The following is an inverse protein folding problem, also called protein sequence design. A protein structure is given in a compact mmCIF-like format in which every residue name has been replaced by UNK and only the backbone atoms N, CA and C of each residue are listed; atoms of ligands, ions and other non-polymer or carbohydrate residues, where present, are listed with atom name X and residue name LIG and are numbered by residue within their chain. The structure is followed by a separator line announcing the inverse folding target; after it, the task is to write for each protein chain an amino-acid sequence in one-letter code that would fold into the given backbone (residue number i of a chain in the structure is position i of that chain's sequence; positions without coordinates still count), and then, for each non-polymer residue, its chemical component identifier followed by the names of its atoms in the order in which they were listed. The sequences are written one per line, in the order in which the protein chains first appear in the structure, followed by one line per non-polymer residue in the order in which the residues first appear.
data_IF_081758475144
#
_entry.id   IF_081758475144
#
_cell.length_a   1.000
_cell.length_b   1.000
_cell.length_c   1.000
_cell.angle_alpha   90.00
_cell.angle_beta   90.00
_cell.angle_gamma   90.00
#
_symmetry.space_group_name_H-M   'P 1'
#
loop_
_entity.id
_entity.type
_entity.pdbx_description
1 polymer ?
#
# COMPACT_ATOMS: atom_id res chain seq x y z
N UNK A 1 6.76 -11.81 -15.11
CA UNK A 1 7.28 -10.90 -14.16
C UNK A 1 6.47 -10.77 -12.89
N UNK A 2 5.20 -10.58 -12.87
CA UNK A 2 4.91 -10.08 -11.11
C UNK A 2 4.89 -11.16 -10.17
N UNK A 3 4.65 -12.40 -10.16
CA UNK A 3 4.97 -13.64 -9.70
C UNK A 3 6.11 -13.95 -9.40
N UNK A 4 7.55 -13.65 -9.97
CA UNK A 4 8.55 -13.60 -9.94
C UNK A 4 8.98 -12.57 -8.56
N UNK A 5 8.09 -11.39 -8.46
CA UNK A 5 8.87 -10.40 -7.57
C UNK A 5 7.78 -10.70 -6.16
N UNK A 6 6.64 -11.33 -6.27
CA UNK A 6 5.94 -12.25 -5.45
C UNK A 6 7.03 -12.84 -4.45
N UNK A 7 7.53 -14.16 -5.20
CA UNK A 7 7.95 -14.62 -4.65
C UNK A 7 9.10 -14.43 -4.54
N UNK A 8 10.00 -13.46 -5.42
CA UNK A 8 11.35 -12.55 -4.65
C UNK A 8 11.31 -11.72 -3.60
N UNK A 9 10.10 -11.66 -3.10
CA UNK A 9 9.60 -10.79 -1.32
C UNK A 9 9.70 -11.60 -0.87
N UNK A 10 8.70 -12.98 -0.78
CA UNK A 10 9.00 -13.72 -0.22
C UNK A 10 7.36 -14.47 -0.42
N UNK A 11 6.65 -14.23 -0.86
CA UNK A 11 5.41 -15.19 -0.81
C UNK A 11 5.53 -16.60 -0.95
N UNK A 12 4.62 -17.10 -0.35
CA UNK A 12 4.77 -18.91 -0.19
C UNK A 12 3.56 -19.20 -1.52
N UNK A 13 4.12 -19.34 -2.29
CA UNK A 13 2.82 -20.18 -3.28
C UNK A 13 2.34 -21.64 -2.83
N UNK A 14 3.04 -22.15 -1.89
CA UNK A 14 2.98 -23.76 -1.70
C UNK A 14 1.91 -23.43 -0.57
N UNK A 15 1.99 -21.93 -0.23
CA UNK A 15 0.91 -22.02 0.68
C UNK A 15 -0.47 -20.83 0.72
N UNK A 16 -0.30 -20.80 -0.69
CA UNK A 16 -1.09 -19.62 -1.39
C UNK A 16 -1.17 -19.54 -2.98
N UNK A 17 -2.16 -18.43 -3.05
CA UNK A 17 -2.30 -18.71 -5.17
C UNK A 17 -2.36 -17.21 -5.16
N UNK A 18 -2.13 -16.57 -6.48
CA UNK A 18 -2.79 -15.54 -6.96
C UNK A 18 -3.47 -15.67 -8.07
N UNK A 19 -4.54 -14.99 -8.79
CA UNK A 19 -5.80 -14.89 -9.31
C UNK A 19 -6.47 -13.77 -9.69
N UNK A 20 -7.33 -13.66 -10.76
CA UNK A 20 -7.78 -12.59 -11.48
C UNK A 20 -8.92 -12.04 -10.82
N UNK A 21 -9.48 -10.70 -10.45
CA UNK A 21 -9.97 -10.15 -10.01
C UNK A 21 -10.96 -8.81 -10.77
N UNK A 22 -11.92 -8.14 -10.55
CA UNK A 22 -12.14 -6.82 -10.54
C UNK A 22 -11.18 -5.47 -9.76
N UNK A 23 -11.30 -6.03 -9.05
CA UNK A 23 -10.99 -5.25 -7.62
C UNK A 23 -9.88 -6.44 -7.20
N UNK A 24 -8.37 -5.72 -7.20
CA UNK A 24 -7.37 -6.51 -6.07
C UNK A 24 -7.91 -6.42 -4.73
N UNK A 25 -7.53 -7.97 -4.09
CA UNK A 25 -7.91 -8.83 -2.70
C UNK A 25 -6.92 -9.34 -2.03
N UNK A 26 -6.83 -9.44 -0.95
CA UNK A 26 -5.65 -10.45 -0.22
C UNK A 26 -7.45 -11.34 0.75
N UNK A 27 -7.03 -12.49 0.54
CA UNK A 27 -8.09 -13.23 1.61
C UNK A 27 -7.36 -14.83 1.63
N UNK A 28 -7.89 -15.56 2.52
CA UNK A 28 -7.63 -16.73 3.24
C UNK A 28 -7.77 -17.88 4.60
N UNK A 29 -8.14 -18.80 4.53
CA UNK A 29 -8.26 -19.18 5.61
C UNK A 29 -7.33 -19.37 6.87
N UNK A 30 -5.95 -18.90 6.81
CA UNK A 30 -5.37 -19.34 8.01
C UNK A 30 -3.72 -18.80 6.88
N UNK A 31 -2.40 -18.82 8.24
CA UNK A 31 -1.28 -19.01 7.35
C UNK A 31 -1.10 -19.66 6.06
N UNK A 32 -1.04 -20.79 6.00
CA UNK A 32 -1.63 -21.84 4.90
C UNK A 32 -2.22 -22.04 4.05
N UNK A 33 -3.16 -21.19 3.70
CA UNK A 33 -4.01 -20.58 2.57
C UNK A 33 -4.07 -19.33 2.66
N UNK A 34 -3.00 -18.53 1.93
CA UNK A 34 -3.32 -16.99 1.56
C UNK A 34 -3.54 -17.03 -0.02
N UNK A 35 -4.78 -16.29 -0.04
CA UNK A 35 -4.72 -15.84 -2.21
C UNK A 35 -4.74 -14.24 -2.07
N UNK A 36 -4.85 -14.32 -3.43
CA UNK A 36 -4.71 -13.25 -3.25
C UNK A 36 -5.03 -12.98 -5.04
N UNK A 37 -5.12 -11.70 -5.30
CA UNK A 37 -5.82 -11.43 -6.83
C UNK A 37 -5.44 -9.90 -7.33
N UNK A 38 -5.34 -10.41 -8.27
CA UNK A 38 -4.74 -9.39 -9.57
C UNK A 38 -5.62 -8.63 -10.14
N UNK A 39 -5.98 -7.74 -11.15
CA UNK A 39 -6.14 -6.52 -12.24
C UNK A 39 -5.40 -6.56 -13.18
N UNK A 40 -4.95 -7.02 -14.66
CA UNK A 40 -4.59 -6.59 -15.90
C UNK A 40 -5.48 -5.73 -16.32
N UNK A 41 -4.32 -4.85 -17.03
CA UNK A 41 -4.50 -3.36 -17.88
C UNK A 41 -3.77 -3.28 -18.81
N UNK A 42 -3.68 -3.88 -20.08
CA UNK A 42 -2.53 -4.11 -21.24
C UNK A 42 -2.37 -2.37 -21.59
N UNK A 43 -2.96 -1.29 -21.42
CA UNK A 43 -2.85 -0.23 -21.14
C UNK A 43 -1.98 0.42 -20.33
N UNK A 44 -1.87 0.28 -18.85
CA UNK A 44 -0.87 -0.05 -17.63
C UNK A 44 -0.55 -0.87 -17.04
N UNK A 45 0.41 -1.18 -17.61
CA UNK A 45 1.48 -2.54 -16.97
C UNK A 45 1.76 -2.37 -15.49
N UNK A 46 1.83 -1.19 -15.06
CA UNK A 46 2.55 -0.93 -13.69
C UNK A 46 1.17 -1.05 -13.00
N UNK A 47 -0.42 -1.00 -13.22
CA UNK A 47 -0.95 -1.26 -12.21
C UNK A 47 -1.51 -2.40 -12.29
N UNK A 48 -0.91 -3.65 -12.93
CA UNK A 48 -0.53 -4.87 -12.04
C UNK A 48 0.30 -5.44 -11.18
N UNK A 49 1.53 -4.89 -11.84
CA UNK A 49 2.76 -4.76 -10.73
C UNK A 49 2.87 -4.36 -9.63
N UNK A 50 2.41 -2.72 -8.94
CA UNK A 50 1.53 -2.39 -7.74
C UNK A 50 0.57 -2.96 -7.20
N UNK A 51 -0.40 -3.55 -7.91
CA UNK A 51 -1.30 -4.35 -7.52
C UNK A 51 -1.03 -5.69 -6.92
N UNK A 52 -0.08 -6.44 -7.75
CA UNK A 52 0.39 -7.84 -7.23
C UNK A 52 1.42 -7.62 -5.91
N UNK A 53 2.13 -6.33 -5.64
CA UNK A 53 2.91 -6.13 -5.15
C UNK A 53 2.32 -5.53 -3.31
N UNK A 54 1.03 -4.98 -3.50
CA UNK A 54 0.52 -4.09 -2.68
C UNK A 54 -0.24 -5.65 -2.14
N UNK A 55 -0.50 -6.49 -2.64
CA UNK A 55 -1.88 -7.86 -2.24
C UNK A 55 -0.16 -8.94 -2.08
N UNK A 56 0.97 -8.34 -2.44
CA UNK A 56 1.60 -9.68 -1.14
C UNK A 56 2.34 -9.55 -0.08
N UNK A 57 2.16 -7.56 0.02
CA UNK A 57 2.32 -7.19 1.35
C UNK A 57 1.50 -7.76 2.63
N UNK A 58 0.14 -7.40 2.16
CA UNK A 58 -0.77 -8.28 2.91
C UNK A 58 -0.40 -10.16 3.17
N UNK A 59 -0.38 -10.41 1.58
CA UNK A 59 -0.39 -11.77 1.76
C UNK A 59 0.58 -12.24 2.90
N UNK A 60 1.96 -11.52 3.06
CA UNK A 60 3.05 -12.27 3.73
C UNK A 60 3.22 -11.81 5.26
N UNK A 61 1.88 -10.68 5.17
CA UNK A 61 1.80 -10.52 6.64
C UNK A 61 0.47 -11.72 7.19
N UNK A 62 -0.08 -12.20 6.49
CA UNK A 62 -0.84 -13.29 6.87
C UNK A 62 -0.19 -14.92 6.84
N UNK A 63 0.84 -14.51 5.75
CA UNK A 63 1.47 -15.85 5.85
C UNK A 63 2.54 -15.97 7.21
N UNK A 64 2.70 -14.87 8.07
CA UNK A 64 3.69 -14.54 8.94
C UNK A 64 3.32 -14.43 10.74
N UNK A 65 1.81 -14.79 10.23
CA UNK A 65 0.85 -15.50 11.53
C UNK A 65 1.46 -16.20 11.52
N UNK A 66 1.43 -16.95 13.92
CA UNK A 66 1.71 -17.76 14.34
C UNK A 66 0.45 -19.31 14.06
N UNK A 67 1.07 -19.71 13.02
CA UNK A 67 -0.02 -21.56 12.95
C UNK A 67 -0.58 -21.79 14.48
N UNK A 68 0.40 -21.57 15.44
CA UNK A 68 -0.05 -22.46 16.80
C UNK A 68 -1.50 -21.42 17.69
N UNK A 69 -1.64 -20.41 16.75
CA UNK A 69 -2.71 -19.52 17.06
C UNK A 69 -3.85 -19.68 16.25
N UNK A 70 -3.57 -20.26 14.93
CA UNK A 70 -4.78 -20.47 14.05
C UNK A 70 -5.86 -20.59 14.82
N UNK A 71 -7.25 -19.73 14.20
CA UNK A 71 -8.75 -20.24 14.77
C UNK A 71 -9.18 -19.02 15.95
N UNK A 72 -7.61 -18.88 16.24
CA UNK A 72 -8.11 -17.71 18.02
C UNK A 72 -7.86 -16.23 17.31
N UNK A 73 -8.27 -15.35 18.42
CA UNK A 73 -8.36 -14.06 18.21
C UNK A 73 -6.71 -13.65 17.98
N UNK A 74 -5.59 -14.30 18.76
CA UNK A 74 -4.12 -14.11 18.65
C UNK A 74 -3.54 -14.40 17.61
N UNK A 75 -3.88 -15.22 16.64
CA UNK A 75 -3.91 -15.62 15.04
C UNK A 75 -4.61 -14.70 13.87
N UNK A 76 -4.68 -13.88 14.41
CA UNK A 76 -5.31 -12.69 13.60
C UNK A 76 -4.31 -11.31 13.61
N UNK A 77 -4.23 -10.69 12.23
CA UNK A 77 -3.87 -9.79 12.18
C UNK A 77 -4.87 -8.76 12.71
N UNK A 78 -4.37 -7.72 13.15
CA UNK A 78 -4.85 -6.68 14.71
C UNK A 78 -5.14 -5.56 14.13
N UNK A 79 -5.06 -5.26 13.05
CA UNK A 79 -5.55 -3.74 12.37
C UNK A 79 -5.68 -3.99 10.96
N UNK A 80 -6.78 -3.16 10.34
CA UNK A 80 -6.68 -2.93 8.73
C UNK A 80 -5.24 -2.02 8.55
N UNK A 81 -5.31 -0.75 9.57
CA UNK A 81 -4.29 -0.03 9.44
C UNK A 81 -2.67 -0.76 9.56
N UNK A 82 -2.67 -1.63 10.72
CA UNK A 82 -1.42 -2.32 10.87
C UNK A 82 -1.42 -3.66 8.79
N UNK A 83 -1.91 -3.85 8.49
CA UNK A 83 -2.50 -4.49 7.73
C UNK A 83 -1.90 -3.67 6.04
N UNK A 84 -2.97 -2.88 5.89
CA UNK A 84 -2.76 -2.14 4.91
C UNK A 84 -1.05 -1.29 5.22
N UNK A 85 -0.40 -1.34 6.37
CA UNK A 85 0.94 -0.74 6.33
C UNK A 85 2.32 -2.00 5.44
N UNK A 86 1.75 -3.03 5.60
CA UNK A 86 2.67 -4.32 4.92
C UNK A 86 2.45 -4.00 3.34
N UNK A 87 0.98 -4.08 2.92
CA UNK A 87 1.13 -3.77 1.57
C UNK A 87 1.83 -2.13 1.45
N UNK A 88 1.46 -0.86 1.60
CA UNK A 88 2.46 0.20 1.02
C UNK A 88 3.14 0.00 1.21
N UNK A 89 4.23 -0.81 1.99
CA UNK A 89 5.33 -0.75 2.44
C UNK A 89 6.43 -1.66 0.92
N UNK A 90 5.89 -2.79 0.85
CA UNK A 90 6.05 -3.02 -0.01
C UNK A 90 5.88 -2.30 -1.64
N UNK A 91 4.67 -2.35 -2.22
CA UNK A 91 4.25 -1.26 -3.25
C UNK A 91 5.19 -0.18 -2.96
N UNK A 92 5.33 0.67 -2.37
CA UNK A 92 5.84 1.64 -2.41
C UNK A 92 7.16 2.22 -1.97
N UNK A 93 7.25 1.61 -0.84
CA UNK A 93 9.11 1.69 -0.45
C UNK A 93 9.68 0.73 -0.77
N UNK A 94 9.55 0.00 -1.10
CA UNK A 94 10.34 -1.23 -2.37
C UNK A 94 10.15 -0.83 -3.54
N UNK A 95 9.07 -1.52 -4.09
CA UNK A 95 8.43 -1.07 -5.42
C UNK A 95 8.92 -0.41 -6.42
N UNK A 96 8.52 0.92 -5.80
CA UNK A 96 8.62 2.24 -6.71
C UNK A 96 9.85 2.72 -5.74
N UNK A 97 10.92 2.02 -5.17
CA UNK A 97 12.64 2.26 -5.20
C UNK A 97 13.04 2.41 -6.33
N UNK A 98 14.10 3.25 -5.76
CA UNK A 98 15.65 3.34 -7.21
C UNK A 98 16.01 1.64 -6.83
N UNK A 99 16.13 1.38 -5.53
CA UNK A 99 16.51 0.18 -5.54
C UNK A 99 16.07 -1.45 -6.03
N UNK A 100 14.99 -0.87 -6.31
CA UNK A 100 14.11 -2.53 -6.75
C UNK A 100 14.09 -2.44 -8.09
N UNK A 101 13.89 -0.86 -8.61
CA UNK A 101 14.63 -1.02 -10.29
C UNK A 101 15.52 -1.44 -10.46
N UNK A 102 17.13 -1.05 -9.60
CA UNK A 102 18.41 -1.71 -9.93
C UNK A 102 18.22 -2.87 -10.01
N UNK A 103 17.33 -3.88 -9.57
CA UNK A 103 17.73 -5.18 -9.56
C UNK A 103 16.63 -6.16 -10.56
N UNK A 104 15.75 -5.21 -10.70
CA UNK A 104 14.29 -6.05 -11.74
C UNK A 104 14.43 -5.25 -13.31
N UNK A 105 15.08 -4.21 -13.78
CA UNK A 105 15.15 -3.75 -14.99
C UNK A 105 15.41 -4.22 -15.87
N UNK A 106 16.16 -5.30 -15.75
CA UNK A 106 16.59 -5.98 -17.14
C UNK A 106 15.79 -7.26 -17.25
N UNK A 107 15.02 -7.42 -16.39
CA UNK A 107 14.14 -8.69 -16.09
C UNK A 107 12.53 -8.15 -16.77
N UNK A 108 12.07 -6.63 -16.36
CA UNK A 108 11.21 -5.71 -16.62
C UNK A 108 11.17 -5.71 -18.59
N UNK A 109 12.34 -5.15 -18.82
CA UNK A 109 12.67 -4.67 -20.64
C UNK A 109 12.74 -6.74 -21.33
N UNK A 110 13.13 -7.86 -20.76
CA UNK A 110 12.57 -8.70 -20.90
C UNK A 110 11.34 -9.24 -21.52
N UNK A 111 10.33 -9.05 -20.80
CA UNK A 111 9.00 -9.10 -20.84
C UNK A 111 8.55 -8.04 -21.16
N UNK A 112 8.84 -6.83 -21.94
CA UNK A 112 8.34 -5.87 -22.66
C UNK A 112 9.51 -5.22 -24.00
N UNK A 113 9.65 -5.90 -24.70
CA UNK A 113 11.13 -6.37 -25.84
C UNK A 113 10.22 -4.28 -26.52
N UNK A 114 9.30 -3.93 -26.81
CA UNK A 114 9.14 -3.01 -27.35
C UNK A 114 9.25 -1.30 -26.33
N UNK A 115 9.67 -1.81 -25.41
CA UNK A 115 10.52 -0.09 -24.83
C UNK A 115 11.94 -0.19 -24.83
N UNK A 116 12.10 1.13 -24.80
CA UNK A 116 13.34 1.22 -25.27
C UNK A 116 14.58 0.34 -24.54
N UNK A 117 15.76 -0.13 -25.66
CA UNK A 117 16.77 -0.80 -24.83
C UNK A 117 17.95 -0.26 -23.70
N UNK A 118 17.88 0.91 -24.38
CA UNK A 118 18.60 2.40 -23.15
C UNK A 118 17.75 2.82 -22.28
N UNK A 119 16.35 1.89 -22.00
CA UNK A 119 16.08 2.07 -20.86
C UNK A 119 16.65 2.28 -19.22
N UNK A 120 16.85 3.55 -19.02
CA UNK A 120 17.50 3.49 -18.09
C UNK A 120 16.60 3.70 -16.50
N UNK A 121 17.60 2.90 -15.21
CA UNK A 121 16.84 2.96 -13.85
C UNK A 121 16.17 4.28 -13.34
N UNK A 122 17.06 5.12 -13.59
CA UNK A 122 16.54 6.85 -13.33
C UNK A 122 14.86 7.77 -13.64
N UNK A 123 15.19 7.14 -15.35
CA UNK A 123 14.03 7.02 -15.92
C UNK A 123 12.87 6.34 -15.42
N UNK A 124 13.16 5.28 -15.34
CA UNK A 124 11.93 4.32 -15.13
C UNK A 124 11.55 5.02 -13.28
N UNK A 125 12.49 4.89 -12.66
CA UNK A 125 12.22 5.53 -11.41
C UNK A 125 11.32 6.80 -11.24
N UNK A 126 11.73 7.87 -12.06
CA UNK A 126 11.00 8.84 -11.89
C UNK A 126 9.30 8.86 -12.85
N UNK A 127 9.24 8.23 -13.64
CA UNK A 127 8.40 7.54 -14.25
C UNK A 127 6.98 7.06 -13.25
N UNK A 128 7.25 5.82 -12.65
CA UNK A 128 6.78 5.37 -11.68
C UNK A 128 6.68 5.74 -10.14
N UNK A 129 7.00 7.68 -10.29
CA UNK A 129 6.34 7.98 -9.01
C UNK A 129 5.84 9.63 -9.59
N UNK A 130 5.10 9.42 -10.90
CA UNK A 130 4.74 10.71 -11.15
C UNK A 130 3.25 10.74 -10.30
N UNK A 131 3.30 12.70 -9.49
CA UNK A 131 2.50 13.04 -8.59
C UNK A 131 1.23 14.11 -9.94
N UNK A 132 0.24 13.63 -9.70
CA UNK A 132 -0.50 14.86 -10.25
C UNK A 132 -1.90 14.43 -9.27
N UNK A 133 -2.68 15.54 -9.33
CA UNK A 133 -3.84 15.18 -8.43
C UNK A 133 -4.67 14.65 -9.68
N UNK A 134 -5.48 13.44 -9.50
CA UNK A 134 -6.48 12.80 -10.00
C UNK A 134 -8.05 12.45 -9.02
N UNK A 135 -9.08 11.76 -9.85
CA UNK A 135 -10.39 11.92 -9.36
C UNK A 135 -10.64 10.67 -8.94
N UNK A 136 -9.58 9.49 -9.21
CA UNK A 136 -9.34 7.86 -8.66
C UNK A 136 -9.02 7.56 -7.58
N UNK A 137 -9.47 7.75 -6.49
CA UNK A 137 -8.71 7.21 -5.32
C UNK A 137 -7.53 5.62 -5.43
N UNK A 138 -8.11 4.75 -6.39
CA UNK A 138 -7.09 3.05 -6.36
C UNK A 138 -5.72 4.12 -7.29
N UNK A 139 -6.02 5.07 -8.33
CA UNK A 139 -5.00 4.81 -9.24
C UNK A 139 -4.23 6.09 -8.75
N UNK A 140 -4.77 7.24 -7.35
CA UNK A 140 -3.58 8.28 -7.25
C UNK A 140 -2.38 7.87 -6.85
N UNK A 141 -1.46 8.70 -6.58
CA UNK A 141 0.09 9.08 -6.37
C UNK A 141 0.16 8.52 -4.83
N UNK A 142 1.00 8.48 -4.37
CA UNK A 142 1.89 8.65 -3.05
C UNK A 142 1.66 9.97 -2.18
N UNK A 143 1.75 11.19 -2.82
CA UNK A 143 1.43 12.18 -2.25
C UNK A 143 0.24 12.97 -1.89
N UNK A 144 -0.62 12.44 -3.27
CA UNK A 144 -2.26 12.88 -3.22
C UNK A 144 -3.26 11.90 -2.49
N UNK A 145 -2.51 10.49 -2.47
CA UNK A 145 -3.60 9.26 -2.18
C UNK A 145 -4.73 9.89 -0.97
N UNK A 146 -3.31 10.34 0.12
CA UNK A 146 -4.16 10.66 1.44
C UNK A 146 -5.04 11.93 2.15
N UNK A 147 -5.05 12.88 0.48
CA UNK A 147 -5.93 13.72 0.61
C UNK A 147 -7.55 13.21 0.48
N UNK A 148 -7.37 12.05 -0.45
CA UNK A 148 -8.83 11.19 -1.26
C UNK A 148 -9.11 10.72 0.02
N UNK A 149 -8.43 9.96 1.07
CA UNK A 149 -8.87 9.44 2.17
C UNK A 149 -9.88 10.86 3.22
N UNK A 150 -9.01 12.00 3.14
CA UNK A 150 -9.22 12.76 4.31
C UNK A 150 -11.16 13.69 3.26
N UNK A 151 -11.10 13.60 2.17
CA UNK A 151 -12.12 14.19 1.33
C UNK A 151 -13.16 13.22 2.00
N UNK A 152 -13.28 11.75 2.13
CA UNK A 152 -14.13 11.08 2.16
C UNK A 152 -14.44 10.61 4.09
N UNK A 153 -13.16 10.57 4.98
CA UNK A 153 -13.25 10.55 6.34
C UNK A 153 -14.03 12.10 6.78
N UNK A 154 -13.75 13.47 5.91
CA UNK A 154 -14.63 14.90 6.39
C UNK A 154 -16.55 14.48 6.35
N UNK A 155 -16.56 13.50 5.08
CA UNK A 155 -17.81 13.28 4.30
C UNK A 155 -18.52 12.36 5.71
N UNK A 156 -18.13 11.19 5.80
CA UNK A 156 -18.23 10.75 7.13
C UNK A 156 -18.55 11.09 8.64
N UNK A 157 -17.45 12.12 8.89
CA UNK A 157 -18.10 13.14 10.07
C UNK A 157 -18.87 13.54 9.99
N UNK A 158 -19.60 14.53 8.67
CA UNK A 158 -20.44 15.24 8.27
C UNK A 158 -21.64 14.62 8.97
N UNK A 159 -21.68 13.33 7.91
CA UNK A 159 -23.24 12.31 7.93
C UNK A 159 -23.50 12.05 9.36
N UNK A 160 -22.49 11.12 10.00
CA UNK A 160 -22.15 10.98 11.10
C UNK A 160 -23.26 11.53 12.40
N UNK A 161 -22.35 12.81 12.25
CA UNK A 161 -23.02 13.97 13.22
C UNK A 161 -24.34 14.77 13.12
N UNK A 162 -24.95 14.02 11.51
CA UNK A 162 -26.45 14.57 11.00
C UNK A 162 -26.38 16.17 10.31
N UNK A 163 -25.49 16.51 10.25
CA UNK A 163 -24.93 17.65 9.59
C UNK A 163 -24.98 18.43 8.22
N UNK A 164 -24.69 16.62 7.34
CA UNK A 164 -25.46 16.51 6.01
C UNK A 164 -26.19 15.41 5.54
N UNK A 165 -27.39 15.67 4.50
CA UNK A 165 -27.77 14.30 4.23
C UNK A 165 -27.45 13.77 2.88
N UNK A 166 -27.50 12.24 3.16
CA UNK A 166 -27.39 11.80 1.95
C UNK A 166 -27.70 12.27 0.48
N UNK A 167 -28.88 13.12 0.42
CA UNK A 167 -28.87 14.02 -0.61
C UNK A 167 -27.91 14.90 -0.98
N UNK A 168 -26.93 15.61 -0.24
CA UNK A 168 -26.16 16.50 -0.12
C UNK A 168 -24.87 16.12 -0.67
N UNK A 169 -24.77 15.04 -0.81
CA UNK A 169 -22.84 13.79 -0.93
C UNK A 169 -22.40 14.21 -2.30
N UNK A 170 -23.52 14.29 -3.75
CA UNK A 170 -22.72 14.82 -4.68
C UNK A 170 -22.37 15.89 -4.24
N UNK A 171 -22.68 17.29 -4.48
CA UNK A 171 -21.94 18.33 -3.91
C UNK A 171 -20.99 18.75 -2.98
N UNK A 172 -21.35 18.17 -1.94
CA UNK A 172 -20.19 18.12 -0.67
C UNK A 172 -18.67 17.04 -1.30
N UNK A 173 -19.37 16.12 -1.68
CA UNK A 173 -17.72 15.68 -2.36
C UNK A 173 -17.00 16.45 -3.88
N UNK A 174 -17.67 17.03 -4.09
CA UNK A 174 -17.31 17.77 -5.16
C UNK A 174 -16.63 19.18 -4.93
N UNK A 175 -16.78 19.62 -3.85
CA UNK A 175 -16.36 20.82 -2.60
C UNK A 175 -15.46 20.40 -2.58
N UNK A 176 -15.10 19.02 -1.63
CA UNK A 176 -14.21 18.68 -1.10
C UNK A 176 -12.89 18.28 -2.32
N UNK A 177 -13.09 17.64 -2.97
CA UNK A 177 -12.20 16.97 -4.01
C UNK A 177 -11.28 18.02 -4.44
N UNK A 178 -12.47 19.78 -5.33
CA UNK A 178 -12.00 20.61 -5.85
C UNK A 178 -10.83 21.52 -3.99
N UNK A 179 -11.71 21.85 -2.94
CA UNK A 179 -10.64 22.24 -1.99
C UNK A 179 -9.73 21.35 -1.79
N UNK A 180 -9.67 19.72 -1.90
CA UNK A 180 -7.69 19.10 -1.34
C UNK A 180 -7.39 19.00 -2.41
N UNK A 181 -7.70 18.60 -3.62
CA UNK A 181 -6.82 18.18 -4.94
C UNK A 181 -7.26 19.23 -6.28
N UNK A 182 -7.80 20.23 -6.12
CA UNK A 182 -8.05 21.21 -7.21
C UNK A 182 -8.49 20.72 -8.72
N UNK A 183 -9.69 19.57 -8.23
CA UNK A 183 -10.10 18.66 -9.40
C UNK A 183 -11.47 18.45 -8.99
N UNK A 184 -12.51 18.58 -10.08
CA UNK A 184 -13.88 18.22 -9.55
C UNK A 184 -14.36 17.11 -10.85
N UNK A 185 -15.12 16.05 -10.10
CA UNK A 185 -15.82 15.17 -11.01
C UNK A 185 -16.53 15.26 -11.81
N UNK A 186 -16.81 15.07 -13.55
CA UNK A 186 -17.59 15.27 -14.40
C UNK A 186 -19.19 14.70 -14.13
N UNK A 187 -19.17 13.65 -13.26
CA UNK A 187 -20.10 13.11 -12.98
C UNK A 187 -20.09 12.03 -11.60
N UNK A 188 -21.04 11.62 -10.74
CA UNK A 188 -21.01 10.82 -10.06
C UNK A 188 -20.36 9.54 -9.73
N UNK A 189 -20.30 9.00 -10.89
CA UNK A 189 -19.51 7.77 -11.33
C UNK A 189 -18.54 7.98 -10.88
N UNK A 190 -17.44 8.82 -11.38
CA UNK A 190 -16.07 9.57 -10.99
C UNK A 190 -15.77 10.23 -9.50
N UNK A 191 -17.00 10.30 -9.17
CA UNK A 191 -17.54 11.45 -7.96
C UNK A 191 -17.57 10.34 -7.17
N UNK A 192 -18.72 10.70 -6.04
CA UNK A 192 -19.25 10.06 -4.85
C UNK A 192 -19.54 8.48 -4.82
N UNK A 193 -19.75 8.10 -6.44
CA UNK A 193 -20.07 6.90 -6.28
C UNK A 193 -18.95 5.32 -6.81
N UNK A 194 -17.34 6.25 -6.60
CA UNK A 194 -16.34 5.60 -7.54
C UNK A 194 -15.81 4.61 -6.63
N UNK A 195 -16.32 4.72 -4.93
CA UNK A 195 -15.97 3.77 -4.02
C UNK A 195 -17.11 2.90 -3.70
N UNK A 196 -17.03 1.38 -3.14
CA UNK A 196 -17.62 0.52 -2.61
C UNK A 196 -18.30 0.28 -1.22
N UNK A 197 -17.39 0.99 -0.39
CA UNK A 197 -17.31 1.23 0.49
C UNK A 197 -18.61 1.44 1.69
N UNK A 198 -19.41 2.55 1.24
CA UNK A 198 -20.47 2.67 1.57
C UNK A 198 -21.68 2.43 1.17
N UNK A 199 -21.52 1.70 0.17
CA UNK A 199 -23.13 0.96 -0.24
C UNK A 199 -22.63 -0.61 0.37
N UNK A 200 -21.49 -0.80 1.23
CA UNK A 200 -20.99 -2.37 1.88
C UNK A 200 -21.36 -1.91 3.41
N UNK A 201 -21.37 -0.57 3.77
CA UNK A 201 -21.70 -0.52 5.16
C UNK A 201 -20.63 0.08 5.69
N UNK A 202 -19.59 0.16 5.09
CA UNK A 202 -18.45 0.10 5.84
C UNK A 202 -18.36 2.07 6.13
N UNK A 203 -18.55 2.55 7.28
CA UNK A 203 -18.32 3.71 7.59
C UNK A 203 -17.39 3.46 8.56
N UNK A 204 -16.35 4.55 8.66
CA UNK A 204 -15.09 5.03 9.59
C UNK A 204 -13.93 3.93 8.90
N UNK A 205 -14.00 3.05 7.86
CA UNK A 205 -13.06 2.37 7.18
C UNK A 205 -11.92 3.26 6.77
N UNK A 206 -12.55 4.20 5.61
CA UNK A 206 -11.00 5.09 4.88
C UNK A 206 -9.85 5.49 5.39
N UNK A 207 -9.76 6.31 7.02
CA UNK A 207 -9.19 6.65 7.67
C UNK A 207 -7.70 5.23 7.81
N UNK A 208 -8.15 3.87 8.29
CA UNK A 208 -7.66 2.97 8.05
C UNK A 208 -6.67 2.78 7.09
N UNK A 209 -6.45 3.13 5.70
CA UNK A 209 -6.03 3.45 4.68
C UNK A 209 -4.74 4.38 4.65
N UNK A 210 -4.93 5.33 5.30
CA UNK A 210 -4.00 6.53 6.02
C UNK A 210 -3.01 6.03 6.76
N UNK A 211 -3.77 5.48 7.48
CA UNK A 211 -2.79 4.74 9.10
C UNK A 211 -1.58 3.87 8.30
N UNK A 212 -2.31 3.02 7.54
CA UNK A 212 -1.39 1.94 6.94
C UNK A 212 -0.09 2.88 5.84
N UNK A 213 0.00 4.04 5.52
CA UNK A 213 0.78 4.71 4.95
C UNK A 213 1.79 5.03 5.83
N UNK A 214 0.90 5.94 6.90
CA UNK A 214 2.15 6.23 8.31
C UNK A 214 2.78 5.14 8.81
N UNK A 215 1.95 4.00 8.81
CA UNK A 215 2.92 2.92 9.87
C UNK A 215 3.89 1.94 9.10
N UNK A 216 3.18 2.45 7.97
CA UNK A 216 4.86 1.99 6.52
C UNK A 216 5.97 2.38 7.44
N UNK A 217 5.43 3.61 6.63
CA UNK A 217 6.93 4.49 6.72
C UNK A 217 7.52 4.37 8.17
N UNK A 218 7.33 4.99 9.18
CA UNK A 218 7.37 4.10 10.73
C UNK A 218 8.28 2.92 10.51
N UNK A 219 7.77 1.72 10.50
CA UNK A 219 8.15 0.41 10.40
C UNK A 219 9.49 0.21 9.28
N UNK A 220 9.12 0.78 8.25
CA UNK A 220 10.26 1.00 7.39
C UNK A 220 11.88 1.68 8.10
N UNK A 221 11.38 2.98 8.61
CA UNK A 221 12.56 3.29 8.91
C UNK A 221 12.75 2.86 10.14
N UNK A 222 11.98 2.54 10.93
CA UNK A 222 12.75 1.37 12.35
C UNK A 222 13.58 0.11 11.74
N UNK A 223 12.95 -0.60 10.76
CA UNK A 223 14.45 -1.73 10.05
C UNK A 223 15.32 -0.97 9.68
N UNK A 224 15.25 0.07 8.76
CA UNK A 224 16.31 1.08 8.52
C UNK A 224 17.58 0.94 9.49
N UNK A 225 16.97 1.45 10.28
CA UNK A 225 17.75 1.99 11.73
C UNK A 225 18.27 0.73 12.29
N UNK A 226 17.78 -0.46 12.48
CA UNK A 226 18.27 -1.27 12.76
C UNK A 226 18.98 -2.55 11.85
N UNK A 227 19.14 -2.50 10.88
CA UNK A 227 19.83 -2.90 9.58
C UNK A 227 19.88 -1.96 8.60
N UNK A 228 20.96 -0.89 8.56
CA UNK A 228 21.16 0.20 7.60
C UNK A 228 21.49 -0.41 6.16
N UNK A 229 21.67 -1.90 5.80
CA UNK A 229 22.37 -2.47 4.81
C UNK A 229 20.84 -2.69 3.89
N UNK A 230 19.80 -2.77 4.09
CA UNK A 230 18.57 -3.32 3.86
C UNK A 230 18.36 -2.42 2.09
N UNK A 231 18.48 -1.08 2.12
CA UNK A 231 18.46 -0.77 0.65
C UNK A 231 19.29 -1.23 0.12
N UNK A 232 20.88 -1.80 0.33
CA UNK A 232 21.71 -2.31 -0.56
C UNK A 232 21.54 -3.81 -1.06
N UNK A 233 20.76 -4.61 0.05
CA UNK A 233 20.46 -5.28 -0.22
C UNK A 233 19.40 -6.08 -0.73
N UNK A 234 18.43 -5.01 -1.09
CA UNK A 234 17.36 -4.90 -2.06
C UNK A 234 17.70 -4.45 -3.59
N UNK A 235 18.56 -3.48 -3.66
CA UNK A 235 19.19 -3.39 -4.86
C UNK A 235 19.82 -4.68 -5.36
N UNK A 236 20.19 -5.80 -4.78
CA UNK A 236 20.59 -7.43 -5.31
C UNK A 236 20.02 -8.29 -4.92
N UNK A 237 18.47 -8.16 -4.88
CA UNK A 237 16.77 -9.11 -4.94
C UNK A 237 16.89 -9.83 -3.33
N UNK A 238 18.08 -9.36 -2.30
CA UNK A 238 17.83 -9.92 -1.16
C UNK A 238 16.39 -9.29 -0.18
N UNK A 239 15.55 -9.42 -0.77
CA UNK A 239 14.17 -8.33 -0.30
C UNK A 239 14.03 -8.75 1.40
N UNK A 240 14.43 -10.80 1.53
CA UNK A 240 13.96 -11.66 2.61
C UNK A 240 14.65 -10.50 4.19
N UNK A 241 15.70 -9.96 3.86
CA UNK A 241 16.02 -8.95 5.14
C UNK A 241 14.58 -8.32 5.97
N UNK A 242 14.33 -7.72 5.06
CA UNK A 242 12.83 -6.77 4.96
C UNK A 242 12.02 -7.83 6.24
N UNK A 243 11.61 -8.49 5.10
CA UNK A 243 10.68 -9.79 5.38
C UNK A 243 11.05 -10.13 6.79
N UNK A 244 12.16 -10.84 6.81
CA UNK A 244 12.00 -11.08 8.34
C UNK A 244 12.42 -10.55 9.61
N UNK A 245 12.21 -8.80 9.10
CA UNK A 245 12.47 -8.02 10.37
C UNK A 245 11.11 -7.89 10.80
N UNK A 246 10.01 -7.75 9.34
CA UNK A 246 8.41 -7.54 9.87
C UNK A 246 7.97 -8.67 10.14
N UNK A 247 8.54 -10.16 10.09
CA UNK A 247 7.96 -11.29 10.67
C UNK A 247 8.18 -10.97 12.10
N UNK A 248 9.68 -10.96 12.41
CA UNK A 248 9.75 -11.08 14.10
C UNK A 248 9.54 -9.29 15.32
N UNK A 249 8.94 -8.90 14.13
CA UNK A 249 8.17 -7.45 15.27
C UNK A 249 7.02 -6.87 14.66
N UNK A 250 6.52 -7.92 14.17
CA UNK A 250 5.20 -7.42 13.74
C UNK A 250 4.00 -8.64 13.27
N UNK A 251 4.68 -9.56 12.26
CA UNK A 251 3.71 -10.61 11.89
C UNK A 251 3.40 -11.27 13.12
N UNK A 252 4.70 -12.07 14.02
CA UNK A 252 4.62 -13.22 14.93
C UNK A 252 3.53 -12.77 16.56
N UNK A 253 3.10 -11.61 15.99
CA UNK A 253 2.67 -10.38 17.14
C UNK A 253 1.23 -11.05 17.38
N UNK A 254 0.19 -10.95 15.85
CA UNK A 254 -1.24 -10.92 15.49
C UNK A 254 -1.89 -10.05 16.14
N UNK A 255 -2.89 -10.48 16.68
CA UNK A 255 -3.77 -9.31 17.71
C UNK A 255 -3.14 -9.82 19.36
N UNK A 256 -2.08 -9.90 19.55
CA UNK A 256 -1.41 -10.07 20.99
C UNK A 256 -1.69 -8.54 21.84
N UNK A 257 -1.35 -7.55 20.59
CA UNK A 257 -1.05 -5.70 21.15
C UNK A 257 -2.24 -5.33 20.66
N UNK A 258 -2.75 -3.94 20.87
CA UNK A 258 -3.42 -2.80 20.39
C UNK A 258 -2.55 -2.59 19.04
N UNK A 259 -3.20 -2.10 17.89
CA UNK A 259 -2.13 -1.51 16.75
C UNK A 259 -1.42 -0.64 17.53
N UNK A 260 -1.42 0.77 18.16
CA UNK A 260 -0.79 1.64 18.34
C UNK A 260 0.45 1.08 19.11
N UNK A 261 -0.05 -0.04 20.43
CA UNK A 261 1.08 -0.27 21.13
C UNK A 261 1.96 -1.49 20.34
N UNK A 262 1.52 -2.01 19.73
CA UNK A 262 2.42 -3.30 18.62
C UNK A 262 3.41 -1.81 17.69
N UNK A 263 2.64 -1.14 17.38
CA UNK A 263 3.85 0.26 16.34
C UNK A 263 4.73 0.48 17.40
N UNK A 264 4.29 1.44 18.48
CA UNK A 264 5.59 1.49 19.43
C UNK A 264 6.15 0.51 19.90
N UNK A 265 5.54 -0.85 20.26
CA UNK A 265 6.75 -1.58 20.55
C UNK A 265 7.99 -1.87 19.81
N UNK A 266 7.75 -2.25 17.95
CA UNK A 266 8.20 -2.18 17.12
C UNK A 266 9.44 -1.17 16.54
N UNK A 267 8.72 -0.16 16.89
CA UNK A 267 9.57 1.20 16.37
C UNK A 267 10.07 2.25 17.76
N UNK A 268 9.61 1.64 18.61
CA UNK A 268 10.14 2.83 19.84
C UNK A 268 9.64 3.93 19.95
N UNK A 269 8.68 4.20 19.18
CA UNK A 269 8.02 5.59 19.82
C UNK A 269 6.46 5.14 19.14
N UNK A 270 5.43 6.41 19.28
CA UNK A 270 4.06 6.51 19.79
C UNK A 270 3.92 6.50 17.41
N UNK A 271 2.62 6.35 17.31
CA UNK A 271 2.82 6.02 16.05
C UNK A 271 2.05 8.19 15.66
N UNK A 272 2.99 8.05 14.45
CA UNK A 272 3.03 9.78 14.62
C UNK A 272 3.19 9.68 12.68
N UNK A 273 2.82 10.99 11.99
CA UNK A 273 3.35 11.76 10.45
C UNK A 273 4.25 11.48 11.03
N UNK A 274 5.03 12.12 11.19
CA UNK A 274 6.80 12.24 10.82
C UNK A 274 7.66 11.54 9.84
N UNK A 275 7.80 10.43 9.92
CA UNK A 275 8.46 9.57 9.26
C UNK A 275 8.08 9.53 8.06
N UNK A 276 5.99 9.26 7.61
CA UNK A 276 5.74 9.71 6.93
C UNK A 276 6.19 11.03 5.49
N UNK A 277 5.80 11.50 6.25
CA UNK A 277 6.24 13.23 5.55
C UNK A 277 7.94 13.50 5.53
N UNK A 278 8.60 13.24 6.22
CA UNK A 278 9.85 12.84 6.33
C UNK A 278 10.43 11.61 4.61
N UNK A 279 9.85 10.25 4.90
CA UNK A 279 9.70 9.68 3.68
C UNK A 279 9.41 10.51 2.28
N UNK A 280 8.44 10.84 2.15
CA UNK A 280 7.79 11.70 0.74
C UNK A 280 8.75 13.50 0.44
N UNK A 281 8.91 13.79 1.47
CA UNK A 281 9.86 15.18 1.17
C UNK A 281 11.21 14.63 0.44
N UNK A 282 11.77 13.56 1.11
CA UNK A 282 13.19 13.41 0.85
C UNK A 282 13.04 12.42 -0.65
N UNK A 283 12.35 11.95 -0.73
CA UNK A 283 12.07 11.54 -1.93
C UNK A 283 11.66 12.19 -2.86
N UNK A 284 10.52 13.26 -3.28
CA UNK A 284 9.89 13.88 -4.39
C UNK A 284 10.70 15.10 -4.24
N UNK A 285 11.05 15.68 -3.04
CA UNK A 285 12.52 16.52 -3.33
C UNK A 285 13.25 16.08 -4.39
N UNK A 286 14.02 14.49 -4.39
CA UNK A 286 14.62 14.58 -5.39
C UNK A 286 14.39 14.17 -6.70
N UNK A 287 13.26 13.69 -6.90
CA UNK A 287 12.60 13.51 -7.89
C UNK A 287 12.46 14.32 -8.75
N UNK A 288 11.70 15.23 -8.64
CA UNK A 288 11.52 17.01 -8.95
C UNK A 288 12.25 17.84 -9.03
N UNK A 289 13.56 18.18 -8.27
CA UNK A 289 14.09 18.94 -7.85
C UNK A 289 13.83 20.30 -7.16
N UNK A 290 12.74 19.96 -5.86
CA UNK A 290 12.20 21.03 -5.55
C UNK A 290 13.00 21.46 -4.19
#
# INVERSE_FOLDING_TARGET
FSLKVAEGIGFDFEAGRMDTSTHPFCSGAGPNDVRFTTRYDEEFPFGCLYGVMHETGHGTYEQGLLEEHEGTPMGQAVSLGVHESQSRMWENMVGRSKEFWQYYIEDFKECFPHLPSDLDVDTLHRAVNTVKPSLIRVESDEATYNLHIMVRYEIEKQLVNGNINVSDLPDFWNSKMEEYLGVTPPNNTKGVLQDIHWSMGAIGYFPTYTLGNLYAAQLYAAAIADDPSIPSKIAKGEFRVLLDWMRSHIHVHGSKLKPADLITKATGKEPSSDDFIKYLTSKYSKIYNL
#
